data_IF_331436222556
#
_entry.id   IF_331436222556
#
_cell.length_a   1.000
_cell.length_b   1.000
_cell.length_c   1.000
_cell.angle_alpha   90.00
_cell.angle_beta   90.00
_cell.angle_gamma   90.00
#
_symmetry.space_group_name_H-M   'P 1'
#
loop_
_entity.id
_entity.type
_entity.pdbx_description
1 polymer ?
#
# COMPACT_ATOMS: atom_id res chain seq x y z
N UNK A 1 -18.11 5.66 11.76
CA UNK A 1 -17.25 4.27 11.45
C UNK A 1 -16.54 4.04 10.44
N UNK A 2 -15.48 4.62 10.17
CA UNK A 2 -14.69 4.92 8.98
C UNK A 2 -13.17 5.21 9.32
N UNK A 3 -12.28 4.11 10.26
CA UNK A 3 -11.42 4.01 11.04
C UNK A 3 -10.75 2.49 9.97
N UNK A 4 -11.82 1.89 10.63
CA UNK A 4 -11.48 0.32 10.16
C UNK A 4 -11.47 -0.43 8.92
N UNK A 5 -12.54 0.23 8.06
CA UNK A 5 -12.52 -0.32 6.40
C UNK A 5 -10.90 0.27 5.49
N UNK A 6 -10.53 1.37 6.00
CA UNK A 6 -9.08 2.09 5.10
C UNK A 6 -7.73 0.94 5.46
N UNK A 7 -8.26 0.18 6.45
CA UNK A 7 -6.76 -0.61 6.91
C UNK A 7 -7.28 -1.80 6.55
N UNK A 8 -8.45 -2.85 6.82
CA UNK A 8 -8.72 -3.87 5.85
C UNK A 8 -8.03 -3.80 5.13
N UNK A 9 -8.80 -2.71 3.59
CA UNK A 9 -8.31 -3.04 2.52
C UNK A 9 -7.10 -2.82 2.35
N UNK A 10 -5.93 -2.66 2.76
CA UNK A 10 -4.47 -2.36 2.74
C UNK A 10 -3.94 -3.75 3.27
N UNK A 11 -4.45 -4.52 4.62
CA UNK A 11 -3.95 -5.82 4.68
C UNK A 11 -4.12 -6.85 3.67
N UNK A 12 -5.32 -6.62 3.32
CA UNK A 12 -6.14 -7.24 2.36
C UNK A 12 -5.19 -7.44 0.79
N UNK A 13 -5.27 -6.31 0.90
CA UNK A 13 -4.62 -6.24 -0.22
C UNK A 13 -3.13 -6.61 -0.37
N UNK A 14 -3.03 -6.19 0.80
CA UNK A 14 -1.35 -6.99 0.86
C UNK A 14 -0.93 -8.14 0.79
N UNK A 15 -1.84 -8.71 1.39
CA UNK A 15 -2.53 -10.87 1.82
C UNK A 15 -1.83 -11.58 0.76
N UNK A 16 -3.27 -10.73 -0.39
CA UNK A 16 -3.53 -11.23 -1.82
C UNK A 16 -2.46 -10.88 -2.42
N UNK A 17 -1.58 -9.77 -2.49
CA UNK A 17 -0.36 -9.73 -3.28
C UNK A 17 0.98 -10.48 -2.86
N UNK A 18 0.68 -11.08 -1.55
CA UNK A 18 1.53 -12.51 -1.04
C UNK A 18 1.20 -13.60 -1.91
N UNK A 19 -0.09 -13.80 -1.98
CA UNK A 19 -0.65 -15.10 -2.24
C UNK A 19 -0.56 -15.05 -3.51
N UNK A 20 -0.71 -13.64 -4.52
CA UNK A 20 -0.36 -14.02 -5.85
C UNK A 20 1.20 -14.63 -6.28
N UNK A 21 1.82 -13.89 -5.69
CA UNK A 21 3.52 -14.19 -5.39
C UNK A 21 4.16 -15.65 -5.48
N UNK A 22 3.04 -16.03 -4.29
CA UNK A 22 3.56 -17.55 -4.01
C UNK A 22 3.01 -18.30 -5.47
N UNK A 23 2.03 -18.12 -5.87
CA UNK A 23 1.15 -18.91 -7.02
C UNK A 23 1.90 -18.62 -8.34
N UNK A 24 2.41 -17.18 -8.59
CA UNK A 24 3.64 -17.15 -9.77
C UNK A 24 4.37 -17.51 -9.80
N UNK A 25 5.60 -18.48 -8.75
CA UNK A 25 6.04 -19.36 -8.48
C UNK A 25 5.75 -21.02 -9.01
N UNK A 26 4.77 -20.83 -8.75
CA UNK A 26 4.21 -22.29 -9.15
C UNK A 26 4.70 -23.07 -10.39
N UNK A 27 5.50 -24.12 -10.50
CA UNK A 27 5.93 -24.69 -11.98
C UNK A 27 4.91 -25.06 -12.95
N UNK A 28 3.55 -25.46 -12.09
CA UNK A 28 2.17 -25.55 -12.77
C UNK A 28 1.27 -24.51 -13.38
N UNK A 29 1.96 -23.44 -12.96
CA UNK A 29 0.75 -22.67 -13.79
C UNK A 29 1.00 -22.24 -14.93
N UNK A 30 -0.13 -22.01 -16.17
CA UNK A 30 -0.54 -22.00 -17.01
C UNK A 30 -0.09 -20.30 -17.31
N UNK A 31 -0.10 -19.98 -18.37
CA UNK A 31 0.45 -18.64 -18.83
C UNK A 31 -0.90 -17.91 -18.73
N UNK A 32 -1.70 -18.00 -18.82
CA UNK A 32 -3.28 -17.27 -19.00
C UNK A 32 -3.44 -16.55 -17.82
N UNK A 33 -3.31 -17.64 -16.52
CA UNK A 33 -3.32 -17.14 -15.14
C UNK A 33 -2.34 -16.64 -14.85
N UNK A 34 -1.27 -17.07 -15.12
CA UNK A 34 -0.13 -16.08 -15.33
C UNK A 34 -0.04 -14.43 -15.59
N UNK A 35 -0.67 -14.79 -16.51
CA UNK A 35 -1.32 -13.47 -16.82
C UNK A 35 -1.84 -12.50 -16.18
N UNK A 36 -3.33 -12.83 -15.96
CA UNK A 36 -4.29 -12.23 -15.03
C UNK A 36 -3.80 -12.06 -13.28
N UNK A 37 -3.01 -13.28 -12.65
CA UNK A 37 -2.16 -12.79 -11.65
C UNK A 37 -1.28 -11.45 -11.93
N UNK A 38 -0.41 -11.42 -12.67
CA UNK A 38 0.33 -10.48 -13.02
C UNK A 38 -0.78 -9.04 -12.95
N UNK A 39 -1.44 -8.85 -13.76
CA UNK A 39 -2.42 -7.64 -14.16
C UNK A 39 -2.83 -7.60 -12.51
N UNK A 40 -3.54 -8.47 -12.07
CA UNK A 40 -4.16 -8.12 -10.45
C UNK A 40 -3.25 -8.16 -9.54
N UNK A 41 -1.75 -8.34 -9.35
CA UNK A 41 -0.84 -7.86 -8.57
C UNK A 41 -0.22 -6.56 -9.01
N UNK A 42 0.19 -6.01 -10.06
CA UNK A 42 0.58 -4.89 -10.28
C UNK A 42 -0.62 -3.60 -9.90
N UNK A 43 -1.96 -4.24 -10.03
CA UNK A 43 -2.88 -3.49 -9.22
C UNK A 43 -3.20 -2.96 -7.82
N UNK A 44 -2.85 -4.20 -7.02
CA UNK A 44 -2.40 -4.27 -5.38
C UNK A 44 -1.37 -3.13 -5.42
N UNK A 45 -0.12 -3.69 -6.22
CA UNK A 45 0.89 -2.90 -5.55
C UNK A 45 0.67 -1.68 -5.66
N UNK A 46 0.17 -0.67 -6.99
CA UNK A 46 0.03 0.43 -6.97
C UNK A 46 -1.09 0.80 -5.85
N UNK A 47 -2.17 -0.07 -5.59
CA UNK A 47 -2.58 0.22 -4.64
C UNK A 47 -2.05 0.77 -3.30
N UNK A 48 -1.48 0.01 -2.71
CA UNK A 48 -0.79 -0.35 -1.69
C UNK A 48 0.63 0.64 -1.61
N UNK A 49 1.24 1.13 -2.63
CA UNK A 49 2.10 2.17 -2.36
C UNK A 49 1.36 3.49 -2.61
N UNK A 50 0.23 4.24 -3.38
CA UNK A 50 -0.42 4.78 -2.82
C UNK A 50 -0.92 5.38 -1.60
N UNK A 51 -1.05 4.43 -1.03
CA UNK A 51 -1.61 4.26 0.75
C UNK A 51 -0.67 4.93 1.32
N UNK A 52 0.55 3.87 1.34
CA UNK A 52 1.45 4.61 1.97
C UNK A 52 2.52 5.40 1.62
N UNK A 53 2.35 6.09 0.18
CA UNK A 53 2.76 7.41 0.16
C UNK A 53 1.73 8.73 0.66
N UNK A 54 0.27 8.57 0.45
CA UNK A 54 -0.89 9.06 1.21
C UNK A 54 -0.68 9.29 3.01
N UNK A 55 -0.12 8.06 3.74
CA UNK A 55 0.27 7.93 4.77
C UNK A 55 1.60 8.95 5.16
N UNK A 56 2.28 8.81 4.90
CA UNK A 56 3.95 9.26 4.64
C UNK A 56 3.51 11.14 4.44
N UNK A 57 2.75 11.46 3.38
CA UNK A 57 2.60 12.71 3.01
C UNK A 57 1.99 13.46 4.28
N UNK A 58 0.64 12.36 4.91
CA UNK A 58 0.23 13.22 6.14
C UNK A 58 1.11 13.44 7.58
N UNK A 59 1.94 12.09 7.41
CA UNK A 59 2.85 12.34 8.88
C UNK A 59 3.78 13.21 8.61
N UNK A 60 4.21 13.74 7.12
CA UNK A 60 5.35 14.89 6.72
C UNK A 60 4.77 16.25 7.58
N UNK A 61 3.09 16.20 7.13
CA UNK A 61 2.51 18.12 6.99
C UNK A 61 2.21 17.93 8.79
N UNK A 62 1.82 16.79 9.41
CA UNK A 62 2.14 16.41 10.84
C UNK A 62 3.60 17.25 11.95
N UNK A 63 4.22 16.44 11.18
CA UNK A 63 5.88 16.93 11.47
C UNK A 63 6.58 18.82 11.54
N UNK A 64 5.62 19.21 10.01
CA UNK A 64 5.88 20.09 9.53
C UNK A 64 4.90 21.43 10.47
N UNK A 65 3.78 21.04 10.54
CA UNK A 65 3.03 21.47 11.78
C UNK A 65 3.75 21.90 12.96
N UNK A 66 4.07 20.52 13.90
CA UNK A 66 4.89 20.50 14.81
C UNK A 66 5.91 21.02 14.98
N UNK A 67 6.45 21.85 13.94
CA UNK A 67 8.08 22.65 13.63
C UNK A 67 7.57 24.04 13.47
N UNK A 68 6.30 24.21 13.78
CA UNK A 68 6.23 25.67 13.31
C UNK A 68 5.66 26.50 14.80
N UNK A 69 6.37 26.14 15.90
CA UNK A 69 6.16 27.13 17.27
C UNK A 69 7.72 27.17 17.89
N UNK A 70 8.65 27.28 17.76
CA UNK A 70 9.84 27.43 18.21
C UNK A 70 11.05 27.95 17.81
N UNK A 71 10.34 29.32 16.71
CA UNK A 71 11.33 29.66 15.62
C UNK A 71 11.70 31.14 15.97
N UNK A 72 11.13 31.83 16.86
CA UNK A 72 11.15 33.15 17.30
C UNK A 72 11.48 33.40 18.78
N UNK A 73 12.75 33.16 19.00
CA UNK A 73 13.43 33.83 20.29
C UNK A 73 15.02 34.34 19.52
N UNK A 74 15.00 35.31 19.43
CA UNK A 74 16.07 36.57 19.70
C UNK A 74 16.90 36.19 18.84
#
# INVERSE_FOLDING_TARGET
MTKVQKTANFTQALARLEEIVEKLESPDLDLEEGLKLLEEGVALHKLCKNKLTAANTKISDILKDGNTKDGEVN
#
